data_IF_592243082246
#
_entry.id   IF_592243082246
#
_cell.length_a   1.000
_cell.length_b   1.000
_cell.length_c   1.000
_cell.angle_alpha   90.00
_cell.angle_beta   90.00
_cell.angle_gamma   90.00
#
_symmetry.space_group_name_H-M   'P 1'
#
loop_
_entity.id
_entity.type
_entity.pdbx_description
1 polymer ?
#
# COMPACT_ATOMS: atom_id res chain seq x y z
N UNK A 1 46.36 -20.16 6.43
CA UNK A 1 44.97 -20.15 6.89
C UNK A 1 44.26 -19.11 5.37
N UNK A 2 43.41 -20.17 5.51
CA UNK A 2 42.23 -20.04 4.60
C UNK A 2 41.34 -18.74 5.35
N UNK A 3 40.91 -17.54 4.73
CA UNK A 3 39.32 -17.20 5.74
C UNK A 3 38.58 -17.43 4.43
N UNK A 4 37.63 -17.61 5.57
CA UNK A 4 36.53 -18.82 5.16
C UNK A 4 35.23 -16.57 5.03
N UNK A 5 35.24 -16.45 3.89
CA UNK A 5 34.13 -15.50 3.33
C UNK A 5 32.55 -16.05 3.81
N UNK A 6 32.21 -15.50 4.92
CA UNK A 6 30.65 -16.05 4.85
C UNK A 6 29.73 -15.21 4.04
N UNK A 7 28.96 -15.36 3.14
CA UNK A 7 28.06 -14.86 2.64
C UNK A 7 26.92 -14.98 3.17
N UNK A 8 26.27 -13.39 3.53
CA UNK A 8 25.32 -13.30 3.97
C UNK A 8 24.49 -13.07 2.99
N UNK A 9 23.60 -13.60 3.27
CA UNK A 9 22.08 -14.35 2.55
C UNK A 9 21.58 -13.39 2.96
N UNK A 10 21.20 -11.49 2.35
CA UNK A 10 20.31 -11.01 2.45
C UNK A 10 18.54 -11.96 1.66
N UNK A 11 17.92 -12.18 2.77
CA UNK A 11 16.51 -12.12 2.37
C UNK A 11 15.73 -11.49 1.33
N UNK A 12 15.37 -11.83 0.76
CA UNK A 12 14.38 -10.72 -0.38
C UNK A 12 13.38 -10.18 0.37
N UNK A 13 13.38 -8.60 0.90
CA UNK A 13 12.29 -8.46 1.75
C UNK A 13 11.02 -8.13 0.35
N UNK A 14 9.58 -9.00 0.85
CA UNK A 14 8.86 -8.62 0.13
C UNK A 14 8.09 -7.73 -0.07
N UNK A 15 8.19 -6.79 -1.56
CA UNK A 15 7.66 -5.65 -1.48
C UNK A 15 5.95 -6.12 -1.94
N UNK A 16 5.34 -5.08 -1.41
CA UNK A 16 3.96 -5.37 -1.94
C UNK A 16 3.53 -5.15 -3.32
N UNK A 17 2.58 -5.88 -3.48
CA UNK A 17 1.94 -5.13 -4.91
C UNK A 17 1.66 -3.71 -5.33
N UNK A 18 1.75 -3.09 -6.55
CA UNK A 18 1.76 -2.11 -6.75
C UNK A 18 1.43 -2.10 -8.27
N UNK A 19 0.14 -2.04 -8.83
CA UNK A 19 -0.38 -2.47 -10.01
C UNK A 19 -0.93 -0.97 -10.13
N UNK A 20 -1.04 -0.73 -11.85
CA UNK A 20 -1.83 0.07 -12.92
C UNK A 20 -3.13 -0.38 -12.24
N UNK A 21 -3.67 1.08 -12.30
CA UNK A 21 -5.41 1.11 -11.82
C UNK A 21 -5.98 0.20 -13.53
N UNK A 22 -6.94 -0.68 -12.58
CA UNK A 22 -8.12 -1.65 -13.93
C UNK A 22 -8.99 -1.92 -13.33
N UNK A 23 -9.46 -2.42 -13.51
CA UNK A 23 -11.02 -2.47 -12.87
C UNK A 23 -11.13 -2.29 -11.57
N UNK A 24 -9.98 -3.10 -10.42
CA UNK A 24 -10.11 -2.95 -9.32
C UNK A 24 -10.44 -1.50 -8.70
N UNK A 25 -9.81 -0.52 -9.50
CA UNK A 25 -10.01 0.90 -9.30
C UNK A 25 -11.43 1.65 -9.28
N UNK A 26 -12.51 0.86 -9.84
CA UNK A 26 -13.87 1.10 -10.33
C UNK A 26 -14.52 1.49 -8.67
N UNK A 27 -15.13 2.81 -9.53
CA UNK A 27 -16.08 3.61 -8.01
C UNK A 27 -16.97 2.67 -7.40
N UNK A 28 -17.14 1.72 -7.81
CA UNK A 28 -18.40 0.77 -7.35
C UNK A 28 -17.72 0.21 -6.17
N UNK A 29 -16.29 -0.15 -5.89
CA UNK A 29 -15.42 -0.65 -5.32
C UNK A 29 -15.16 0.19 -4.17
N UNK A 30 -15.23 1.40 -4.22
CA UNK A 30 -14.73 2.43 -2.93
C UNK A 30 -15.36 1.95 -1.59
N UNK A 31 -14.84 1.96 -0.26
CA UNK A 31 -15.44 1.29 0.83
C UNK A 31 -16.11 2.81 1.16
N UNK A 32 -17.15 2.52 1.42
CA UNK A 32 -18.68 3.60 2.12
C UNK A 32 -18.11 3.63 3.70
N UNK A 33 -18.30 4.93 4.51
CA UNK A 33 -18.92 5.92 3.28
C UNK A 33 -17.67 6.76 2.97
N UNK A 34 -17.27 7.29 1.65
CA UNK A 34 -16.40 7.65 0.72
C UNK A 34 -15.42 8.57 1.77
N UNK A 35 -16.15 9.48 2.27
CA UNK A 35 -15.61 10.49 3.31
C UNK A 35 -14.59 9.90 4.05
N UNK A 36 -14.88 8.96 4.96
CA UNK A 36 -14.37 7.90 6.01
C UNK A 36 -12.64 7.06 5.52
N UNK A 37 -13.31 6.92 4.19
CA UNK A 37 -12.63 6.04 3.39
C UNK A 37 -11.46 6.66 2.61
N UNK A 38 -11.64 7.68 2.17
CA UNK A 38 -10.41 8.53 1.20
C UNK A 38 -10.12 9.82 1.77
N UNK A 39 -8.97 10.02 1.80
CA UNK A 39 -8.23 11.34 1.89
C UNK A 39 -7.21 11.76 1.25
N UNK A 40 -6.83 13.00 1.56
CA UNK A 40 -5.82 14.15 0.30
C UNK A 40 -4.91 13.99 1.01
N UNK A 41 -3.29 14.25 0.62
CA UNK A 41 -2.42 14.74 1.35
C UNK A 41 -1.83 15.82 -0.11
N UNK A 42 -0.99 16.58 0.61
CA UNK A 42 0.40 16.94 0.10
C UNK A 42 -0.60 18.17 -0.83
N UNK A 43 -1.43 19.28 0.13
CA UNK A 43 -2.29 20.04 -0.28
C UNK A 43 -3.67 19.52 -1.41
N UNK A 44 -3.53 18.27 -1.50
CA UNK A 44 -4.55 17.52 -2.76
C UNK A 44 -4.44 16.77 -3.36
N UNK A 45 -3.08 16.95 -4.07
CA UNK A 45 -2.22 16.34 -4.56
C UNK A 45 -2.11 14.94 -5.48
N UNK A 46 -2.19 14.37 -3.78
CA UNK A 46 -1.90 12.67 -3.51
C UNK A 46 -3.63 12.63 -3.34
N UNK A 47 -4.19 11.84 -3.72
CA UNK A 47 -5.29 10.42 -2.60
C UNK A 47 -5.51 9.07 -2.19
N UNK A 48 -5.21 9.03 -1.04
CA UNK A 48 -5.47 7.37 -0.73
C UNK A 48 -7.24 7.21 -0.56
N UNK A 49 -7.22 5.91 -1.51
CA UNK A 49 -9.04 5.49 -0.67
C UNK A 49 -8.95 3.85 -0.56
N UNK A 50 -9.31 3.58 0.30
CA UNK A 50 -9.43 1.86 0.75
C UNK A 50 -10.66 1.51 -0.56
N UNK A 51 -10.27 0.67 -1.31
CA UNK A 51 -10.82 -0.40 -2.01
C UNK A 51 -11.34 -1.44 -1.07
N UNK A 52 -12.73 -1.97 -1.38
CA UNK A 52 -13.52 -3.26 -0.98
C UNK A 52 -14.07 -4.00 -1.98
N UNK A 53 -12.45 -4.96 -2.33
CA UNK A 53 -13.19 -5.63 -3.82
C UNK A 53 -14.50 -6.84 -3.45
N UNK A 54 -14.89 -6.83 -2.35
CA UNK A 54 -15.52 -7.80 -1.53
C UNK A 54 -15.30 -9.20 -1.96
N UNK A 55 -14.73 -9.77 -3.04
CA UNK A 55 -13.76 -11.55 -2.96
C UNK A 55 -12.88 -11.28 -3.41
N UNK A 56 -11.89 -11.80 -3.13
CA UNK A 56 -11.86 -12.91 -1.99
C UNK A 56 -11.83 -12.61 -0.80
N UNK A 57 -12.98 -12.99 -0.43
CA UNK A 57 -13.28 -12.78 1.11
C UNK A 57 -12.51 -12.37 2.44
N UNK A 58 -12.01 -13.01 2.48
CA UNK A 58 -10.79 -13.18 3.20
C UNK A 58 -9.73 -11.94 3.38
N UNK A 59 -9.36 -11.45 1.43
CA UNK A 59 -8.47 -10.96 1.41
C UNK A 59 -9.02 -9.52 0.77
N UNK A 60 -9.95 -8.81 1.03
CA UNK A 60 -11.14 -7.76 -0.18
C UNK A 60 -9.90 -6.62 -0.18
N UNK A 61 -9.26 -5.54 0.77
CA UNK A 61 -9.33 -4.85 1.02
C UNK A 61 -7.55 -4.41 -0.02
N UNK A 62 -7.66 -3.09 -0.81
CA UNK A 62 -6.65 -2.56 -1.20
C UNK A 62 -6.71 -1.09 -0.84
N UNK A 63 -5.79 -0.09 -1.18
CA UNK A 63 -5.77 0.76 -1.43
C UNK A 63 -5.90 1.70 -2.81
N UNK A 64 -6.16 1.80 -2.98
CA UNK A 64 -6.49 3.73 -4.41
C UNK A 64 -5.30 3.88 -3.96
N UNK A 65 -4.72 4.98 -4.94
CA UNK A 65 -3.53 5.98 -4.88
C UNK A 65 -3.27 6.83 -5.81
N UNK A 66 -4.07 8.27 -5.95
CA UNK A 66 -3.83 8.68 -7.04
C UNK A 66 -3.02 9.86 -7.00
N UNK A 67 -2.11 10.18 -7.65
CA UNK A 67 -1.09 10.86 -7.25
C UNK A 67 -0.07 11.39 -8.49
N UNK A 68 0.77 12.58 -8.38
CA UNK A 68 1.62 12.57 -9.24
C UNK A 68 2.66 11.69 -9.43
N UNK A 69 2.99 12.11 -10.77
CA UNK A 69 3.36 12.74 -11.68
C UNK A 69 1.93 13.36 -12.77
N UNK A 70 1.76 14.08 -13.21
CA UNK A 70 0.74 14.47 -14.00
C UNK A 70 1.11 14.11 -15.36
N UNK A 71 0.24 13.35 -16.22
CA UNK A 71 0.88 13.43 -17.41
C UNK A 71 0.28 14.40 -18.63
N UNK A 72 0.67 14.64 -19.25
CA UNK A 72 0.65 16.03 -20.48
C UNK A 72 -0.92 16.27 -20.50
N UNK A 73 -2.12 15.64 -20.90
CA UNK A 73 -3.00 15.82 -20.18
C UNK A 73 -3.79 16.19 -19.30
N UNK A 74 -2.69 16.24 -17.72
CA UNK A 74 -3.37 16.89 -16.56
C UNK A 74 -3.89 15.64 -16.39
N UNK A 75 -3.77 13.95 -16.57
CA UNK A 75 -3.76 13.27 -15.82
C UNK A 75 -3.46 13.04 -14.56
N UNK A 76 -4.03 12.44 -13.34
CA UNK A 76 -2.75 11.75 -12.13
C UNK A 76 -2.51 10.58 -12.57
N UNK A 77 -1.32 10.04 -12.14
CA UNK A 77 -0.74 8.80 -11.99
C UNK A 77 -1.98 8.13 -10.98
N UNK A 78 -2.44 6.52 -11.66
CA UNK A 78 -3.38 5.66 -10.74
C UNK A 78 -2.79 4.47 -10.53
N UNK A 79 -2.86 4.08 -9.02
CA UNK A 79 -2.22 2.78 -9.02
C UNK A 79 -3.08 1.91 -7.57
N UNK A 80 -3.36 0.83 -7.69
CA UNK A 80 -3.75 -0.13 -6.84
C UNK A 80 -2.33 -0.89 -6.06
N UNK A 81 -2.34 -0.53 -4.42
CA UNK A 81 -1.62 -1.16 -3.97
C UNK A 81 -2.26 -2.19 -3.34
N UNK A 82 -2.02 -3.26 -3.25
CA UNK A 82 -2.65 -4.87 -2.70
C UNK A 82 -1.25 -4.98 -1.73
N UNK A 83 -1.92 -6.28 -1.19
CA UNK A 83 -0.79 -7.48 -0.22
C UNK A 83 0.35 -8.10 -1.54
N UNK A 84 -0.24 -8.80 -2.12
CA UNK A 84 -0.12 -9.58 -3.51
C UNK A 84 -0.52 -9.17 -4.89
N UNK A 85 -0.04 -9.61 -5.79
CA UNK A 85 -0.87 -9.15 -7.37
C UNK A 85 -2.62 -10.10 -6.99
N UNK A 86 -3.71 -9.06 -7.22
CA UNK A 86 -4.70 -9.64 -6.77
C UNK A 86 -5.35 -10.36 -5.81
N UNK A 87 -3.97 -10.19 -4.70
CA UNK A 87 -4.78 -10.14 -3.39
C UNK A 87 -4.16 -9.22 -2.11
N UNK A 88 -5.80 -8.82 -1.68
CA UNK A 88 -5.54 -7.58 -0.83
C UNK A 88 -5.05 -7.87 0.70
N UNK A 89 -5.60 -6.71 1.32
CA UNK A 89 -5.53 -7.22 3.07
C UNK A 89 -6.80 -7.41 3.15
N UNK A 90 -6.90 -8.62 4.68
CA UNK A 90 -8.05 -8.58 5.05
C UNK A 90 -8.70 -7.69 6.26
N UNK A 91 -7.94 -7.00 6.46
CA UNK A 91 -8.57 -5.80 7.01
C UNK A 91 -7.61 -4.70 6.85
N UNK A 92 -8.31 -3.20 6.99
CA UNK A 92 -7.53 -2.07 6.98
C UNK A 92 -7.76 -1.25 7.89
N UNK A 93 -7.28 -0.30 8.83
CA UNK A 93 -7.82 0.35 9.38
C UNK A 93 -7.32 1.78 9.35
N UNK A 94 -8.41 2.21 8.33
CA UNK A 94 -7.67 3.46 7.61
C UNK A 94 -8.15 4.64 8.12
N UNK A 95 -8.55 4.74 9.77
CA UNK A 95 -9.20 5.89 10.41
C UNK A 95 -7.64 5.92 10.80
N UNK A 96 -6.68 4.81 11.16
CA UNK A 96 -5.32 4.92 11.47
C UNK A 96 -4.16 5.69 10.48
N UNK A 97 -5.02 5.68 8.89
CA UNK A 97 -3.77 6.01 8.41
C UNK A 97 -2.72 7.59 8.56
N UNK A 98 -1.58 7.33 8.76
CA UNK A 98 -1.03 8.72 9.28
C UNK A 98 -0.16 8.82 8.23
N UNK A 99 0.68 9.79 7.86
CA UNK A 99 1.24 10.53 6.78
C UNK A 99 2.14 11.63 7.00
N UNK A 100 3.71 11.92 6.44
CA UNK A 100 4.50 12.81 7.19
C UNK A 100 5.56 13.03 5.94
N UNK A 101 6.46 14.23 5.72
CA UNK A 101 7.09 13.78 4.36
C UNK A 101 8.83 13.76 5.10
N UNK A 102 8.93 13.06 3.97
CA UNK A 102 11.01 12.67 4.14
C UNK A 102 11.30 13.40 2.58
N UNK A 103 12.17 14.29 3.12
CA UNK A 103 13.16 14.65 2.12
C UNK A 103 13.96 13.92 1.09
N UNK A 104 14.01 12.12 2.01
CA UNK A 104 15.14 11.68 0.66
C UNK A 104 14.41 10.96 0.41
N UNK A 105 13.35 10.88 0.61
CA UNK A 105 12.44 9.50 -0.12
C UNK A 105 11.13 10.26 -0.56
N UNK A 106 10.38 11.22 -0.51
CA UNK A 106 9.45 11.65 -0.45
C UNK A 106 7.83 11.74 0.62
N UNK A 107 6.67 11.52 0.08
CA UNK A 107 5.71 11.30 1.42
C UNK A 107 5.61 9.71 1.62
N UNK A 108 5.62 9.49 3.58
CA UNK A 108 5.34 7.99 3.81
C UNK A 108 4.62 7.99 4.06
N UNK A 109 4.03 6.96 4.05
CA UNK A 109 2.46 6.55 4.55
C UNK A 109 2.77 5.01 5.69
N UNK A 110 2.05 5.08 6.79
CA UNK A 110 1.86 4.20 7.45
C UNK A 110 0.24 3.57 8.02
N UNK A 111 -0.56 2.71 7.90
CA UNK A 111 -1.60 2.24 7.83
C UNK A 111 -1.60 0.90 8.86
N UNK A 112 -2.04 0.38 10.29
CA UNK A 112 -2.56 -1.06 10.48
C UNK A 112 -3.17 -1.46 9.53
N UNK A 113 -2.47 -3.25 8.88
CA UNK A 113 -3.65 -4.09 8.51
C UNK A 113 -3.49 -5.17 8.96
N UNK A 114 -4.64 -6.14 8.81
CA UNK A 114 -4.75 -7.72 9.27
C UNK A 114 -4.10 -8.15 7.87
N UNK A 115 -3.47 -9.69 7.83
CA UNK A 115 -3.32 -10.34 6.84
C UNK A 115 -3.51 -11.13 6.79
N UNK A 116 -3.92 -12.37 6.02
CA UNK A 116 -4.39 -13.77 6.42
C UNK A 116 -3.12 -14.12 6.31
N UNK A 117 -3.16 -15.14 7.28
CA UNK A 117 -2.07 -16.44 7.45
C UNK A 117 -2.03 -18.02 7.05
N UNK A 118 -2.31 -18.20 5.98
CA UNK A 118 -2.25 -19.06 5.13
C UNK A 118 -2.15 -20.50 6.58
N UNK A 119 -0.60 -20.59 6.88
CA UNK A 119 0.12 -21.50 8.03
C UNK A 119 -1.27 -21.77 9.08
N UNK A 120 -1.89 -20.74 10.00
CA UNK A 120 -2.13 -20.59 10.97
C UNK A 120 -3.50 -20.88 10.62
N UNK A 121 -4.17 -20.45 9.78
CA UNK A 121 -5.52 -20.10 9.08
C UNK A 121 -6.04 -18.96 10.01
N UNK A 122 -5.58 -18.32 9.98
CA UNK A 122 -6.06 -16.63 11.19
C UNK A 122 -5.79 -15.55 10.71
N UNK A 123 -5.64 -14.22 11.18
CA UNK A 123 -5.74 -13.06 10.65
C UNK A 123 -4.49 -12.77 11.42
N UNK A 124 -3.31 -12.13 11.31
CA UNK A 124 -1.76 -11.57 11.35
C UNK A 124 -2.42 -9.89 11.41
N UNK A 125 -2.02 -8.99 12.64
CA UNK A 125 -1.80 -7.61 12.62
C UNK A 125 -0.49 -7.34 12.10
N UNK A 126 -0.30 -6.40 11.34
CA UNK A 126 0.88 -5.66 10.89
C UNK A 126 0.89 -4.50 10.19
N UNK A 127 1.97 -3.73 10.05
CA UNK A 127 2.10 -2.47 9.54
C UNK A 127 2.24 -2.15 8.09
N UNK A 128 1.40 -2.08 7.28
CA UNK A 128 1.79 -1.25 5.82
C UNK A 128 2.33 -0.44 5.77
N UNK A 129 3.51 -0.35 5.26
CA UNK A 129 4.36 1.30 5.39
C UNK A 129 4.47 1.47 3.66
N UNK A 130 3.87 2.75 3.14
CA UNK A 130 4.42 2.63 2.07
C UNK A 130 5.05 3.97 1.80
N UNK A 131 5.78 4.34 0.44
CA UNK A 131 6.49 5.40 0.38
C UNK A 131 5.80 6.14 -1.39
N UNK A 132 5.71 7.04 -1.43
CA UNK A 132 5.45 8.12 -2.85
C UNK A 132 6.39 9.25 -2.76
N UNK A 133 7.11 8.84 -4.17
CA UNK A 133 8.25 9.75 -4.69
C UNK A 133 7.50 10.84 -5.75
N UNK A 134 6.68 11.88 -5.30
CA UNK A 134 5.70 12.46 -6.22
C UNK A 134 6.34 12.76 -7.35
N UNK A 135 7.74 13.33 -7.81
CA UNK A 135 8.61 13.79 -8.93
C UNK A 135 8.34 12.86 -9.90
N UNK A 136 8.53 11.22 -9.06
CA UNK A 136 9.03 10.20 -10.32
C UNK A 136 7.73 9.45 -10.76
N UNK A 137 7.04 9.29 -9.40
CA UNK A 137 5.64 8.95 -9.21
C UNK A 137 5.74 7.28 -8.37
N UNK A 138 7.70 6.72 -8.29
CA UNK A 138 7.76 5.66 -7.48
C UNK A 138 7.04 5.37 -5.81
N UNK A 139 6.47 4.50 -5.94
CA UNK A 139 5.71 3.84 -5.26
C UNK A 139 6.02 2.21 -4.68
N UNK A 140 6.98 2.42 -3.18
CA UNK A 140 7.41 1.25 -2.75
C UNK A 140 6.50 1.16 -1.27
N UNK A 141 6.44 -0.39 -0.87
CA UNK A 141 5.45 -0.87 0.34
C UNK A 141 6.12 -1.76 0.61
N UNK A 142 5.73 -1.81 1.87
CA UNK A 142 6.41 -3.11 2.53
C UNK A 142 5.32 -3.16 3.95
N UNK A 143 5.25 -4.72 3.93
CA UNK A 143 4.28 -5.05 5.80
C UNK A 143 5.47 -5.17 6.65
N UNK A 144 5.68 -5.05 7.73
CA UNK A 144 6.72 -5.02 8.85
C UNK A 144 5.52 -5.68 10.26
N UNK A 145 6.21 -5.76 10.92
CA UNK A 145 5.01 -6.49 12.26
C UNK A 145 5.17 -5.38 12.86
N UNK A 146 4.10 -4.98 13.80
CA UNK A 146 3.31 -4.07 14.30
C UNK A 146 4.70 -3.66 15.86
N UNK A 147 5.26 -2.64 15.55
CA UNK A 147 6.02 -2.33 16.98
C UNK A 147 7.82 -2.65 17.06
N UNK A 148 7.71 -2.87 15.52
CA UNK A 148 9.03 -3.23 15.59
C UNK A 148 10.22 -1.69 14.60
#
# INVERSE_FOLDING_TARGET
MLAALATVATAPAQAQSVADCDWLASAWLLAEPWEQYSRTFAGGDVRVALIDAIEPGAVPFHLLILSPPWDELGARQCRVLSLDPGIGFSGVDFAALEAWYDPATGLFFSVPVSVYEEATADFGDRMLDFTLNQATGAIEAFVGHMGE
#
